data_IF_001334557207
#
_entry.id   IF_001334557207
#
_cell.length_a   1.000
_cell.length_b   1.000
_cell.length_c   1.000
_cell.angle_alpha   90.00
_cell.angle_beta   90.00
_cell.angle_gamma   90.00
#
_symmetry.space_group_name_H-M   'P 1'
#
loop_
_entity.id
_entity.type
_entity.pdbx_description
1 polymer ?
#
# COMPACT_ATOMS: atom_id res chain seq x y z
N UNK A 1 4.41 20.75 -34.84
CA UNK A 1 2.77 19.81 -34.64
C UNK A 1 3.47 18.46 -34.15
N UNK A 2 4.01 18.17 -33.17
CA UNK A 2 4.56 17.07 -32.30
C UNK A 2 2.96 16.11 -32.04
N UNK A 3 2.91 14.87 -32.77
CA UNK A 3 2.44 14.12 -32.59
C UNK A 3 1.94 13.61 -31.27
N UNK A 4 1.28 13.94 -30.54
CA UNK A 4 1.34 13.11 -29.00
C UNK A 4 0.61 11.44 -28.96
N UNK A 5 1.57 10.37 -29.53
CA UNK A 5 1.33 9.27 -29.73
C UNK A 5 1.14 8.86 -27.98
N UNK A 6 -0.48 8.87 -27.77
CA UNK A 6 -0.69 8.63 -26.02
C UNK A 6 -0.26 6.18 -26.09
N UNK A 7 0.51 6.08 -25.12
CA UNK A 7 1.02 4.54 -24.98
C UNK A 7 -0.71 4.06 -24.77
N UNK A 8 -0.76 3.02 -25.90
CA UNK A 8 -2.27 2.40 -25.98
C UNK A 8 -1.79 0.76 -24.91
N UNK A 9 -2.49 1.82 -23.63
CA UNK A 9 -2.54 0.19 -22.37
C UNK A 9 -2.02 1.44 -21.29
N UNK A 10 -1.82 2.78 -21.17
CA UNK A 10 -1.70 3.04 -19.73
C UNK A 10 -2.76 3.59 -19.04
N UNK A 11 -3.34 3.64 -17.73
CA UNK A 11 -4.26 3.81 -16.82
C UNK A 11 -4.77 5.24 -16.75
N UNK A 12 -5.20 5.58 -16.51
CA UNK A 12 -5.29 6.91 -16.52
C UNK A 12 -4.67 7.72 -14.96
N UNK A 13 -4.44 6.96 -13.63
CA UNK A 13 -3.22 7.21 -12.90
C UNK A 13 -1.82 7.26 -13.16
N UNK A 14 -1.73 6.54 -14.58
CA UNK A 14 -0.41 6.78 -15.02
C UNK A 14 -0.14 7.73 -15.75
N UNK A 15 -0.53 8.14 -16.63
CA UNK A 15 -0.91 9.72 -17.49
C UNK A 15 -0.49 10.56 -16.61
N UNK A 16 -1.98 10.50 -15.52
CA UNK A 16 -1.61 11.92 -14.55
C UNK A 16 -0.37 12.32 -13.70
N UNK A 17 0.31 11.06 -13.29
CA UNK A 17 2.01 11.35 -13.06
C UNK A 17 2.91 11.21 -14.12
N UNK A 18 2.59 10.46 -15.31
CA UNK A 18 3.44 10.82 -16.47
C UNK A 18 3.73 12.68 -16.29
N UNK A 19 2.22 12.99 -16.55
CA UNK A 19 2.12 14.85 -16.82
C UNK A 19 2.85 14.86 -15.70
N UNK A 20 2.30 15.04 -14.17
CA UNK A 20 3.04 15.45 -13.33
C UNK A 20 5.02 15.80 -13.27
N UNK A 21 5.13 14.39 -13.37
CA UNK A 21 6.61 14.20 -13.52
C UNK A 21 7.36 14.97 -14.88
N UNK A 22 6.77 14.93 -15.61
CA UNK A 22 7.31 15.53 -17.08
C UNK A 22 7.41 17.10 -16.59
N UNK A 23 6.81 17.74 -16.08
CA UNK A 23 6.23 19.54 -15.42
C UNK A 23 7.14 19.70 -14.60
N UNK A 24 7.55 18.67 -14.01
CA UNK A 24 8.80 19.32 -13.11
C UNK A 24 9.85 19.02 -12.65
N UNK A 25 10.42 17.45 -13.47
CA UNK A 25 11.31 16.29 -13.48
C UNK A 25 12.41 17.41 -14.56
N UNK A 26 13.27 17.31 -13.59
CA UNK A 26 14.76 17.99 -14.63
C UNK A 26 16.01 16.94 -14.25
N UNK A 27 16.88 16.44 -15.40
CA UNK A 27 17.91 15.74 -15.10
C UNK A 27 18.62 16.24 -14.06
N UNK A 28 19.08 15.20 -13.16
CA UNK A 28 19.79 15.03 -11.76
C UNK A 28 19.55 15.32 -10.45
N UNK A 29 17.71 15.49 -10.49
CA UNK A 29 16.74 15.75 -9.55
C UNK A 29 16.70 13.88 -8.98
N UNK A 30 16.64 13.80 -7.86
CA UNK A 30 16.16 12.37 -7.18
C UNK A 30 15.54 12.70 -5.85
N UNK A 31 14.52 13.81 -6.45
CA UNK A 31 12.95 13.88 -5.58
C UNK A 31 12.29 14.54 -6.36
N UNK A 32 10.84 14.63 -6.56
CA UNK A 32 10.02 15.39 -7.46
C UNK A 32 8.80 15.42 -6.53
N UNK A 33 8.48 16.26 -5.57
CA UNK A 33 7.39 16.82 -5.25
C UNK A 33 6.05 17.02 -5.24
N UNK A 34 4.69 16.83 -5.13
CA UNK A 34 3.62 17.41 -5.99
C UNK A 34 2.64 17.42 -4.76
N UNK A 35 1.68 18.04 -4.97
CA UNK A 35 0.30 18.44 -3.99
C UNK A 35 -0.87 17.59 -4.95
N UNK A 36 -1.62 17.47 -3.79
CA UNK A 36 -3.03 16.24 -4.41
C UNK A 36 -3.96 16.55 -5.39
N UNK A 37 -3.76 18.70 -5.09
CA UNK A 37 -4.69 19.16 -6.33
C UNK A 37 -4.20 19.32 -7.74
N UNK A 38 -2.87 19.19 -7.71
CA UNK A 38 -1.72 18.78 -8.83
C UNK A 38 -2.28 17.56 -9.46
N UNK A 39 -2.97 16.78 -8.64
CA UNK A 39 -3.15 15.33 -9.66
C UNK A 39 -4.46 15.77 -10.59
N UNK A 40 -5.85 16.55 -10.29
CA UNK A 40 -6.71 16.98 -10.76
C UNK A 40 -6.15 17.98 -12.02
N UNK A 41 -5.72 18.98 -11.88
CA UNK A 41 -5.05 20.06 -12.69
C UNK A 41 -4.22 19.11 -14.33
N UNK A 42 -3.60 18.12 -13.75
CA UNK A 42 -2.70 17.17 -14.54
C UNK A 42 -4.34 16.22 -15.46
N UNK A 43 -4.88 15.93 -14.84
CA UNK A 43 -6.23 14.84 -15.35
C UNK A 43 -6.93 15.80 -16.28
N UNK A 44 -7.14 17.21 -16.09
CA UNK A 44 -7.80 18.21 -16.82
C UNK A 44 -6.94 18.61 -17.76
N UNK A 45 -5.48 18.91 -18.06
CA UNK A 45 -4.57 19.57 -18.86
C UNK A 45 -4.39 17.86 -19.63
N UNK A 46 -4.81 16.49 -19.49
CA UNK A 46 -5.00 15.67 -20.34
C UNK A 46 -6.48 15.12 -21.04
N UNK A 47 -7.09 16.36 -20.56
CA UNK A 47 -8.38 16.06 -21.14
C UNK A 47 -9.18 15.38 -20.62
N UNK A 48 -9.04 14.45 -19.71
CA UNK A 48 -9.97 13.36 -18.41
C UNK A 48 -10.53 14.15 -17.76
N UNK A 49 -11.46 13.29 -17.17
CA UNK A 49 -12.57 13.51 -16.21
C UNK A 49 -11.80 13.60 -14.74
N UNK A 50 -12.24 14.54 -13.87
CA UNK A 50 -11.30 14.20 -12.48
C UNK A 50 -11.63 13.09 -12.10
N UNK A 51 -10.82 12.28 -11.35
CA UNK A 51 -10.66 11.36 -10.73
C UNK A 51 -11.54 11.22 -8.94
N UNK A 52 -12.62 10.28 -9.21
CA UNK A 52 -13.59 10.23 -8.23
C UNK A 52 -12.91 10.12 -6.95
N UNK A 53 -11.90 9.54 -6.93
CA UNK A 53 -11.00 9.39 -5.78
C UNK A 53 -9.45 9.56 -5.74
N UNK A 54 -9.22 10.56 -5.31
CA UNK A 54 -7.17 10.98 -5.62
C UNK A 54 -6.49 10.38 -4.90
N UNK A 55 -7.16 9.85 -3.60
CA UNK A 55 -6.10 8.71 -2.77
C UNK A 55 -5.96 7.61 -3.19
N UNK A 56 -6.77 7.43 -4.48
CA UNK A 56 -6.73 5.84 -5.31
C UNK A 56 -6.25 6.32 -6.16
N UNK A 57 -5.72 7.05 -7.07
CA UNK A 57 -4.90 7.86 -8.13
C UNK A 57 -3.65 6.92 -7.76
N UNK A 58 -2.78 7.84 -6.15
CA UNK A 58 -1.54 7.42 -5.56
C UNK A 58 -1.09 5.86 -5.18
N UNK A 59 -2.17 5.59 -4.63
CA UNK A 59 -2.81 4.29 -3.66
C UNK A 59 -2.25 3.08 -4.59
N UNK A 60 -3.03 2.90 -5.83
CA UNK A 60 -2.93 2.24 -7.03
C UNK A 60 -1.48 2.47 -7.51
N UNK A 61 -0.72 3.40 -7.69
CA UNK A 61 0.73 3.62 -8.32
C UNK A 61 1.58 2.96 -7.23
N UNK A 62 1.33 3.20 -5.94
CA UNK A 62 2.30 2.58 -5.02
C UNK A 62 2.12 1.18 -4.60
N UNK A 63 0.78 0.31 -4.96
CA UNK A 63 0.84 -0.82 -4.52
C UNK A 63 0.48 -1.57 -5.45
N UNK A 64 -0.28 -1.16 -7.02
CA UNK A 64 -0.94 -1.69 -7.80
C UNK A 64 -0.46 -1.73 -9.21
N UNK A 65 -0.14 -1.15 -9.62
CA UNK A 65 0.31 -0.91 -11.22
C UNK A 65 1.81 -0.36 -10.93
N UNK A 66 2.77 -0.49 -11.94
CA UNK A 66 3.85 0.28 -12.14
C UNK A 66 4.02 1.72 -12.44
N UNK A 67 4.92 2.02 -11.88
CA UNK A 67 4.85 3.54 -12.64
C UNK A 67 5.36 3.57 -14.40
N UNK A 68 4.63 5.02 -14.82
CA UNK A 68 4.84 5.26 -16.51
C UNK A 68 6.40 5.05 -16.61
N UNK A 69 6.58 4.13 -17.85
CA UNK A 69 7.62 3.69 -18.80
C UNK A 69 7.76 5.43 -18.86
N UNK A 70 7.81 6.25 -18.45
CA UNK A 70 8.73 7.29 -19.12
C UNK A 70 9.24 7.75 -17.88
N UNK A 71 8.65 7.52 -16.32
CA UNK A 71 8.90 7.58 -15.38
C UNK A 71 10.29 6.88 -14.55
N UNK A 72 10.31 5.65 -15.43
CA UNK A 72 10.46 4.57 -14.85
C UNK A 72 12.38 4.81 -15.58
N UNK A 73 12.28 5.04 -17.03
CA UNK A 73 12.86 5.25 -17.62
C UNK A 73 14.27 6.31 -17.57
N UNK A 74 13.69 7.48 -16.75
CA UNK A 74 14.07 8.74 -16.14
C UNK A 74 14.94 8.26 -14.75
N UNK A 75 14.81 7.08 -14.58
CA UNK A 75 15.95 6.79 -13.00
C UNK A 75 17.11 7.16 -13.22
N UNK A 76 17.75 7.61 -11.97
CA UNK A 76 18.94 7.72 -11.92
C UNK A 76 19.65 6.61 -12.31
N UNK A 77 20.64 5.93 -12.48
CA UNK A 77 21.31 4.64 -12.44
C UNK A 77 21.43 3.98 -11.27
N UNK A 78 21.32 2.99 -10.80
CA UNK A 78 20.42 1.72 -9.86
C UNK A 78 19.45 2.62 -8.59
N UNK A 79 18.86 3.03 -9.57
CA UNK A 79 17.85 3.33 -8.51
C UNK A 79 16.01 3.21 -9.39
N UNK A 80 15.22 3.37 -8.68
CA UNK A 80 13.66 3.39 -9.00
C UNK A 80 13.12 4.47 -8.16
N UNK A 81 11.83 5.11 -9.02
CA UNK A 81 11.48 5.99 -8.75
C UNK A 81 10.09 5.12 -7.31
N UNK A 82 9.79 5.95 -6.68
CA UNK A 82 8.91 5.10 -5.73
C UNK A 82 7.99 6.76 -5.10
N UNK A 83 6.63 6.59 -4.78
CA UNK A 83 6.19 7.23 -4.29
C UNK A 83 5.97 7.41 -2.31
N UNK A 84 6.38 8.35 -2.16
CA UNK A 84 6.18 8.81 -0.55
C UNK A 84 5.24 9.63 -0.37
N UNK A 85 4.55 9.40 0.64
CA UNK A 85 4.03 10.66 1.58
C UNK A 85 4.61 11.98 2.23
N UNK A 86 4.94 13.05 1.59
CA UNK A 86 5.50 13.90 2.01
C UNK A 86 5.16 14.96 3.06
N UNK A 87 4.13 14.27 3.62
CA UNK A 87 3.56 15.55 4.62
C UNK A 87 1.72 15.28 4.13
N UNK A 88 1.52 16.82 4.55
CA UNK A 88 -0.39 16.93 4.68
C UNK A 88 -0.88 17.47 2.89
N UNK A 89 -1.45 16.52 2.54
CA UNK A 89 -1.52 16.60 0.75
C UNK A 89 -0.85 16.56 -0.28
N UNK A 90 0.88 16.20 0.32
CA UNK A 90 1.93 15.95 -0.54
C UNK A 90 2.28 15.14 -0.38
N UNK A 91 2.77 14.58 -1.98
CA UNK A 91 3.71 13.25 -2.07
C UNK A 91 5.24 14.00 -2.71
N UNK A 92 5.63 12.71 -2.65
CA UNK A 92 7.35 12.59 -3.04
C UNK A 92 7.42 11.54 -3.56
N UNK A 93 7.35 11.84 -5.04
CA UNK A 93 8.87 10.55 -5.97
C UNK A 93 9.92 11.07 -5.72
N UNK A 94 10.75 9.84 -4.73
CA UNK A 94 12.03 9.59 -4.92
C UNK A 94 12.84 8.65 -5.76
N UNK A 95 13.76 8.98 -6.31
CA UNK A 95 14.50 7.97 -6.51
C UNK A 95 15.23 7.07 -5.42
N UNK A 96 15.22 5.77 -5.11
CA UNK A 96 15.65 4.91 -4.24
C UNK A 96 16.74 3.98 -4.70
N UNK A 97 17.37 3.35 -3.91
CA UNK A 97 18.01 2.05 -4.37
C UNK A 97 16.94 0.92 -4.58
N UNK A 98 16.34 0.56 -5.79
CA UNK A 98 15.44 -0.63 -5.69
C UNK A 98 14.14 -0.67 -5.20
N UNK A 99 13.42 -0.52 -5.79
CA UNK A 99 11.92 -1.09 -4.69
C UNK A 99 12.09 -2.77 -4.44
N UNK A 100 11.94 -2.92 -3.60
CA UNK A 100 12.28 -4.89 -3.18
C UNK A 100 10.78 -5.60 -3.08
N UNK A 101 9.97 -4.85 -3.56
CA UNK A 101 8.50 -5.27 -3.66
C UNK A 101 8.63 -6.45 -4.78
N UNK A 102 9.20 -5.76 -5.91
CA UNK A 102 9.11 -7.44 -6.86
C UNK A 102 10.56 -8.36 -6.70
N UNK A 103 10.14 -9.60 -6.68
CA UNK A 103 11.53 -10.26 -7.27
C UNK A 103 12.42 -9.63 -8.41
N UNK A 104 13.57 -9.63 -8.23
CA UNK A 104 14.61 -9.73 -9.41
C UNK A 104 14.46 -10.81 -10.21
N UNK A 105 14.24 -10.35 -11.69
CA UNK A 105 14.32 -11.67 -12.93
C UNK A 105 15.74 -12.32 -12.82
N UNK A 106 15.59 -13.88 -12.29
CA UNK A 106 16.82 -14.50 -12.77
C UNK A 106 16.68 -15.15 -11.01
N UNK A 107 16.63 -14.14 -9.84
CA UNK A 107 16.37 -14.75 -8.69
C UNK A 107 15.74 -16.07 -8.24
N UNK A 108 16.78 -17.42 -8.16
CA UNK A 108 16.59 -19.08 -8.07
C UNK A 108 15.31 -19.24 -7.07
N UNK A 109 14.48 -19.68 -7.63
CA UNK A 109 13.55 -20.22 -6.57
C UNK A 109 13.43 -21.29 -5.81
N UNK A 110 13.52 -21.31 -4.53
CA UNK A 110 13.36 -22.62 -3.95
C UNK A 110 12.10 -23.16 -3.82
N UNK A 111 12.15 -24.18 -3.56
CA UNK A 111 10.78 -25.14 -3.11
C UNK A 111 10.93 -25.63 -1.54
N UNK A 112 9.76 -24.95 -1.13
CA UNK A 112 9.51 -25.55 0.32
C UNK A 112 8.62 -26.44 0.46
N UNK A 113 8.65 -27.32 1.57
CA UNK A 113 7.27 -28.18 1.75
C UNK A 113 5.84 -27.23 2.13
N UNK A 114 4.94 -27.69 1.53
CA UNK A 114 3.83 -26.77 2.17
C UNK A 114 3.13 -27.07 3.43
N UNK A 115 3.45 -26.74 4.78
CA UNK A 115 2.52 -27.24 5.71
C UNK A 115 1.22 -26.46 5.99
N UNK A 116 0.83 -25.94 5.01
CA UNK A 116 -0.64 -24.71 5.25
C UNK A 116 -1.91 -26.15 5.81
N UNK A 117 -2.42 -25.98 7.05
CA UNK A 117 -3.72 -26.59 7.16
C UNK A 117 -4.65 -26.51 5.70
N UNK A 118 -5.41 -27.56 5.60
CA UNK A 118 -5.75 -27.46 4.36
C UNK A 118 -7.28 -26.54 4.46
N UNK A 119 -7.86 -26.45 5.68
CA UNK A 119 -9.28 -25.16 5.70
C UNK A 119 -8.57 -23.85 5.38
N UNK A 120 -6.63 -23.97 5.70
CA UNK A 120 -6.33 -22.37 5.34
C UNK A 120 -6.29 -22.31 4.30
N UNK A 121 -5.62 -23.28 3.29
CA UNK A 121 -5.40 -23.23 2.04
C UNK A 121 -6.92 -23.07 1.25
N UNK A 122 -7.63 -23.47 1.33
CA UNK A 122 -9.04 -23.29 1.01
C UNK A 122 -9.35 -21.63 0.65
N UNK A 123 -8.95 -20.79 1.58
CA UNK A 123 -9.27 -19.25 2.29
C UNK A 123 -7.65 -18.63 1.32
N UNK A 124 -7.02 -19.27 1.27
CA UNK A 124 -5.82 -18.03 1.23
C UNK A 124 -5.27 -17.41 0.04
N UNK A 125 -6.12 -18.01 -0.93
CA UNK A 125 -6.35 -17.23 -2.23
C UNK A 125 -7.16 -16.05 -2.44
N UNK A 126 -8.57 -15.69 -1.73
CA UNK A 126 -8.77 -14.77 -1.39
C UNK A 126 -9.27 -13.90 0.00
N UNK A 127 -8.72 -14.75 0.65
CA UNK A 127 -8.87 -13.73 2.28
C UNK A 127 -7.03 -13.42 2.28
N UNK A 128 -6.71 -12.11 2.86
CA UNK A 128 -5.69 -11.74 3.35
C UNK A 128 -5.25 -12.44 4.69
N UNK A 129 -5.82 -12.80 5.31
CA UNK A 129 -5.49 -13.38 6.76
C UNK A 129 -5.09 -14.63 6.73
N UNK A 130 -6.03 -15.05 5.52
CA UNK A 130 -5.50 -17.01 5.12
C UNK A 130 -4.12 -16.72 4.62
N UNK A 131 -3.27 -15.94 3.59
CA UNK A 131 -2.49 -15.74 2.75
C UNK A 131 -1.33 -15.29 3.78
N UNK A 132 -1.46 -14.49 4.84
CA UNK A 132 -0.72 -14.47 6.20
C UNK A 132 -0.61 -15.87 6.68
N UNK A 133 -1.64 -16.14 7.35
CA UNK A 133 -1.97 -17.42 7.53
C UNK A 133 -1.00 -18.18 7.35
N UNK A 134 -0.68 -18.44 5.80
CA UNK A 134 0.16 -19.48 4.97
C UNK A 134 1.25 -19.15 5.19
N UNK A 135 1.68 -17.81 4.88
CA UNK A 135 3.02 -17.62 5.17
C UNK A 135 3.82 -17.89 6.44
N UNK A 136 2.95 -17.55 7.12
CA UNK A 136 3.74 -18.36 9.10
C UNK A 136 3.34 -19.60 9.01
N UNK A 137 2.66 -20.63 8.52
CA UNK A 137 2.74 -21.95 8.51
C UNK A 137 3.92 -22.51 7.75
N UNK A 138 4.14 -22.01 7.04
CA UNK A 138 5.43 -22.45 6.09
C UNK A 138 6.78 -21.45 6.43
N UNK A 139 6.69 -20.80 7.80
CA UNK A 139 7.91 -20.02 8.11
C UNK A 139 8.30 -19.16 6.96
N UNK A 140 7.86 -18.95 5.75
CA UNK A 140 8.07 -18.38 5.00
C UNK A 140 9.21 -16.79 5.04
N UNK A 141 8.50 -16.37 6.29
CA UNK A 141 9.54 -14.85 6.96
C UNK A 141 10.63 -15.61 7.54
N UNK A 142 10.66 -16.26 7.91
CA UNK A 142 12.07 -16.96 8.76
C UNK A 142 13.13 -17.32 7.48
N UNK A 143 12.73 -18.50 6.99
CA UNK A 143 13.53 -18.45 5.69
C UNK A 143 14.20 -17.68 4.66
N UNK A 144 13.40 -16.37 4.59
CA UNK A 144 13.87 -15.46 3.84
C UNK A 144 14.91 -14.90 4.68
N UNK A 145 14.38 -14.42 5.63
CA UNK A 145 15.25 -13.26 6.52
C UNK A 145 16.61 -13.94 7.12
N UNK A 146 16.42 -15.39 7.20
CA UNK A 146 16.93 -16.45 8.19
C UNK A 146 17.35 -16.40 9.60
N UNK A 147 16.07 -15.48 10.00
CA UNK A 147 15.67 -14.75 11.55
C UNK A 147 14.36 -15.59 12.18
N UNK A 148 14.34 -16.24 12.96
CA UNK A 148 12.87 -16.22 13.51
C UNK A 148 12.05 -15.14 13.79
N UNK A 149 11.21 -15.08 13.03
CA UNK A 149 10.04 -14.11 12.82
C UNK A 149 8.82 -14.26 13.68
N UNK A 150 8.32 -13.40 14.93
CA UNK A 150 7.24 -13.67 15.77
C UNK A 150 6.04 -12.54 14.95
N UNK A 151 4.49 -12.72 14.56
CA UNK A 151 3.59 -11.87 14.21
C UNK A 151 3.47 -11.02 15.56
N UNK A 152 3.68 -10.09 15.11
CA UNK A 152 3.97 -9.01 16.17
C UNK A 152 1.76 -8.81 16.43
N UNK A 153 1.30 -8.96 15.21
CA UNK A 153 0.00 -8.50 15.12
C UNK A 153 -0.79 -8.97 16.48
N UNK A 154 -0.53 -10.55 16.68
CA UNK A 154 -1.44 -11.32 17.33
C UNK A 154 -0.90 -11.25 18.81
N UNK A 155 0.32 -10.86 19.19
CA UNK A 155 0.91 -10.49 20.19
C UNK A 155 -0.07 -9.09 20.60
N UNK A 156 -0.16 -8.44 20.14
CA UNK A 156 -1.13 -6.67 20.14
C UNK A 156 -2.18 -6.92 20.44
N UNK A 157 -3.29 -8.10 19.48
CA UNK A 157 -4.35 -8.58 19.57
C UNK A 157 -4.52 -9.05 21.29
N UNK A 158 -4.05 -10.25 21.56
CA UNK A 158 -4.14 -10.70 22.84
C UNK A 158 -3.80 -10.28 23.71
N UNK A 159 -3.01 -9.04 23.58
CA UNK A 159 -3.04 -7.81 24.53
C UNK A 159 -3.89 -6.72 25.13
N UNK A 160 -4.68 -6.39 23.77
CA UNK A 160 -5.89 -5.83 24.10
C UNK A 160 -7.12 -6.81 24.21
N UNK A 161 -7.23 -7.83 23.85
CA UNK A 161 -7.94 -8.88 24.85
C UNK A 161 -8.38 -9.17 25.94
N UNK A 162 -6.56 -9.17 26.70
CA UNK A 162 -6.53 -9.19 28.09
C UNK A 162 -6.91 -7.93 28.82
N UNK A 163 -6.24 -6.81 28.13
CA UNK A 163 -7.27 -5.24 28.98
C UNK A 163 -8.42 -5.02 28.79
N UNK A 164 -9.31 -5.93 27.79
CA UNK A 164 -10.67 -5.42 27.74
C UNK A 164 -11.50 -6.75 28.66
N UNK A 165 -10.58 -7.93 29.19
CA UNK A 165 -11.42 -8.83 29.96
C UNK A 165 -11.02 -8.24 31.57
N UNK A 166 -10.25 -7.92 31.37
CA UNK A 166 -9.42 -7.14 32.80
C UNK A 166 -10.67 -5.50 33.42
N UNK A 167 -10.90 -4.87 32.24
CA UNK A 167 -11.77 -3.75 32.33
C UNK A 167 -13.19 -3.98 32.56
N UNK A 168 -13.37 -5.35 31.62
CA UNK A 168 -15.04 -5.95 31.79
C UNK A 168 -15.57 -6.46 33.40
N UNK A 169 -14.05 -7.13 33.64
CA UNK A 169 -14.33 -7.44 35.41
C UNK A 169 -14.39 -6.31 35.87
N UNK A 170 -13.85 -5.17 36.10
CA UNK A 170 -14.07 -3.75 37.21
C UNK A 170 -14.98 -2.82 36.33
N UNK A 171 -16.08 -3.00 35.77
CA UNK A 171 -17.20 -2.67 35.34
C UNK A 171 -18.16 -2.95 36.56
N UNK A 172 -18.38 -1.77 37.52
CA UNK A 172 -19.56 -2.01 38.91
C UNK A 172 -21.04 -2.27 37.79
N UNK A 173 -21.38 -3.15 38.24
CA UNK A 173 -22.67 -3.67 37.59
C UNK A 173 -23.90 -2.33 37.90
N UNK A 174 -23.91 -1.29 37.33
CA UNK A 174 -24.73 -0.49 37.28
C UNK A 174 -26.37 -1.03 37.25
N UNK A 175 -26.51 -1.26 38.48
CA UNK A 175 -27.95 -1.86 38.48
C UNK A 175 -29.05 -0.96 37.81
N UNK A 176 -29.63 -1.29 37.04
CA UNK A 176 -30.49 -0.58 36.00
C UNK A 176 -32.09 0.31 37.16
N UNK A 177 -31.57 1.49 37.30
CA UNK A 177 -32.86 2.30 37.88
C UNK A 177 -33.26 2.51 36.22
N UNK A 178 -34.58 2.06 36.36
CA UNK A 178 -35.55 2.01 35.02
C UNK A 178 -36.20 3.59 35.55
N UNK A 179 -36.23 4.61 34.40
CA UNK A 179 -36.67 5.69 34.42
C UNK A 179 -38.13 5.87 34.22
N UNK A 180 -39.03 4.92 35.02
CA UNK A 180 -40.05 4.75 35.01
C UNK A 180 -40.91 5.84 36.27
N UNK A 181 -40.17 6.36 37.40
CA UNK A 181 -40.47 7.36 38.76
C UNK A 181 -40.36 8.54 38.52
N UNK A 182 -40.82 9.01 37.68
CA UNK A 182 -40.23 10.82 37.61
C UNK A 182 -41.22 11.26 37.01
N UNK A 183 -42.65 10.83 37.53
CA UNK A 183 -44.16 11.83 36.73
C UNK A 183 -44.96 12.53 38.23
N UNK A 184 -44.54 13.43 39.34
CA UNK A 184 -45.46 14.26 39.87
C UNK A 184 -44.86 15.57 38.81
#
# INVERSE_FOLDING_TARGET
>A
MTNKTSPAGESLAQRIIAKIFADRFKPGLYEVAFRREELVAAAEALGEPRPKNLGDVVYSLRYRVPLPDSVREASPPNTEWAIFPGGNAVYVLRAVPFNLIEPRKGIRTVRLPDSTPGVIAKYAMSDEQALLARLRYNRLLDVFTGLACYPLHRAWQARQDSLRRLTDRHRPRLIGYSAEHLRV
#
